data_IF_310900214889
#
_entry.id   IF_310900214889
#
_cell.length_a   1.000
_cell.length_b   1.000
_cell.length_c   1.000
_cell.angle_alpha   90.00
_cell.angle_beta   90.00
_cell.angle_gamma   90.00
#
_symmetry.space_group_name_H-M   'P 1'
#
loop_
_entity.id
_entity.type
_entity.pdbx_description
1 polymer ?
#
# COMPACT_ATOMS: atom_id res chain seq x y z
N UNK A 1 -17.19 -6.22 23.67
CA UNK A 1 -15.59 -6.84 24.50
C UNK A 1 -15.35 -8.43 23.47
N UNK A 2 -15.50 -8.70 22.78
CA UNK A 2 -15.01 -10.00 22.27
C UNK A 2 -13.88 -9.52 20.08
N UNK A 3 -14.50 -8.10 20.31
CA UNK A 3 -13.87 -7.58 18.77
C UNK A 3 -12.32 -6.82 19.05
N UNK A 4 -12.18 -6.31 20.06
CA UNK A 4 -10.89 -5.85 20.38
C UNK A 4 -9.72 -6.55 20.52
N UNK A 5 -9.87 -8.48 20.34
CA UNK A 5 -9.22 -9.07 19.79
C UNK A 5 -8.57 -9.57 18.16
N UNK A 6 -9.55 -8.97 17.66
CA UNK A 6 -9.13 -9.43 16.24
C UNK A 6 -7.62 -8.48 15.41
N UNK A 7 -7.81 -7.56 16.08
CA UNK A 7 -5.95 -7.06 15.69
C UNK A 7 -5.03 -7.27 16.54
N UNK A 8 -5.11 -7.43 17.84
CA UNK A 8 -4.58 -7.44 19.00
C UNK A 8 -3.93 -9.07 18.51
N UNK A 9 -4.81 -9.76 18.08
CA UNK A 9 -4.05 -11.58 17.96
C UNK A 9 -3.58 -11.68 16.23
N UNK A 10 -3.94 -10.68 15.16
CA UNK A 10 -3.16 -11.20 13.71
C UNK A 10 -2.18 -11.05 13.82
N UNK A 11 -1.28 -12.33 13.00
CA UNK A 11 -0.01 -12.02 13.50
C UNK A 11 0.40 -11.75 11.78
N UNK A 12 -0.22 -11.50 11.09
CA UNK A 12 0.09 -11.24 9.61
C UNK A 12 0.01 -9.73 9.53
N UNK A 13 -0.55 -9.07 10.33
CA UNK A 13 -1.11 -7.49 10.78
C UNK A 13 -0.17 -6.52 11.75
N UNK A 14 0.21 -5.52 11.34
CA UNK A 14 0.47 -4.40 12.44
C UNK A 14 0.05 -3.19 12.03
N UNK A 15 -0.07 -2.31 13.17
CA UNK A 15 -0.39 -0.88 12.79
C UNK A 15 0.63 -0.06 13.06
N UNK A 16 0.88 0.82 12.28
CA UNK A 16 2.18 1.82 12.36
C UNK A 16 1.58 2.97 12.52
N UNK A 17 0.49 3.40 11.79
CA UNK A 17 -0.09 5.16 12.70
C UNK A 17 -1.85 4.46 12.71
N UNK A 18 -2.57 5.07 13.52
CA UNK A 18 -3.82 4.78 14.01
C UNK A 18 -4.20 6.51 13.66
N UNK A 19 -5.02 6.98 13.02
CA UNK A 19 -5.57 8.18 12.87
C UNK A 19 -6.45 8.34 14.00
N UNK A 20 -6.09 9.55 14.86
CA UNK A 20 -7.45 9.77 16.21
C UNK A 20 -8.45 10.33 16.09
N UNK A 21 -8.52 10.80 14.71
CA UNK A 21 -10.11 11.78 14.50
C UNK A 21 -10.65 10.78 13.64
N UNK A 22 -12.45 10.69 14.12
CA UNK A 22 -12.83 10.20 12.75
C UNK A 22 -13.37 9.70 11.37
N UNK A 23 -13.03 11.29 11.04
CA UNK A 23 -13.19 12.13 10.03
C UNK A 23 -11.58 11.75 9.05
N UNK A 24 -10.92 11.06 9.57
CA UNK A 24 -9.28 10.85 9.20
C UNK A 24 -9.14 12.49 8.98
N UNK A 25 -7.53 12.06 8.38
CA UNK A 25 -6.49 13.33 7.79
C UNK A 25 -6.81 13.25 6.43
N UNK A 26 -7.15 14.68 6.19
CA UNK A 26 -7.08 15.32 4.73
C UNK A 26 -5.80 15.44 4.41
N UNK A 27 -5.55 15.62 3.50
CA UNK A 27 -4.29 16.15 2.35
C UNK A 27 -3.31 17.84 2.87
N UNK A 28 -4.14 18.57 3.44
CA UNK A 28 -3.88 19.69 4.57
C UNK A 28 -3.47 19.29 5.70
N UNK A 29 -3.94 18.45 6.17
CA UNK A 29 -3.11 17.71 7.51
C UNK A 29 -1.94 16.28 7.66
N UNK A 30 -1.59 16.59 6.04
CA UNK A 30 -0.01 15.66 5.89
C UNK A 30 0.70 16.38 5.15
N UNK A 31 2.14 16.00 5.90
CA UNK A 31 3.29 16.60 5.25
C UNK A 31 4.13 15.45 5.21
N UNK A 32 5.37 15.88 4.49
CA UNK A 32 5.83 15.11 4.02
C UNK A 32 7.55 15.63 4.41
N UNK A 33 8.96 14.99 5.35
CA UNK A 33 10.26 14.81 5.48
C UNK A 33 10.99 14.08 4.27
N UNK A 34 11.19 14.23 3.30
CA UNK A 34 11.94 13.33 2.31
C UNK A 34 13.68 13.38 2.40
N UNK A 35 13.95 12.54 2.11
CA UNK A 35 15.38 12.60 2.26
C UNK A 35 15.88 11.15 2.51
N UNK A 36 17.53 10.95 1.84
CA UNK A 36 18.28 9.82 1.50
C UNK A 36 18.48 9.27 3.09
N UNK A 37 18.77 9.92 3.78
CA UNK A 37 18.70 9.33 5.09
C UNK A 37 17.79 8.55 5.64
N UNK A 38 16.43 8.71 5.71
CA UNK A 38 15.55 7.70 5.07
C UNK A 38 15.53 6.48 4.26
N UNK A 39 16.29 6.35 3.42
CA UNK A 39 16.43 5.40 2.70
C UNK A 39 17.31 4.10 2.91
N UNK A 40 17.06 2.37 2.37
CA UNK A 40 16.83 1.12 3.33
C UNK A 40 18.99 1.51 3.58
N UNK A 41 19.36 1.08 4.59
CA UNK A 41 20.61 0.77 4.96
C UNK A 41 21.30 -0.74 3.87
N UNK A 42 22.54 -0.25 3.46
CA UNK A 42 23.56 -0.98 2.64
C UNK A 42 23.91 -1.97 3.58
N UNK A 43 23.50 -3.09 3.06
CA UNK A 43 24.53 -4.57 3.91
C UNK A 43 25.74 -5.11 2.73
N UNK A 44 26.43 -4.78 3.00
CA UNK A 44 27.42 -5.03 1.53
C UNK A 44 27.93 -5.95 1.28
N UNK A 45 27.50 -7.42 2.25
CA UNK A 45 28.18 -8.74 1.91
C UNK A 45 26.67 -9.08 1.63
N UNK A 46 25.29 -8.12 1.41
CA UNK A 46 23.89 -8.90 0.98
C UNK A 46 23.22 -8.72 -0.63
N UNK A 47 24.47 -7.18 -1.21
CA UNK A 47 23.70 -6.86 -2.09
C UNK A 47 24.02 -7.13 -3.39
N UNK A 48 25.16 -8.30 -3.72
CA UNK A 48 25.51 -9.49 -4.58
C UNK A 48 24.44 -9.81 -4.94
N UNK A 49 23.76 -10.94 -3.38
CA UNK A 49 22.65 -11.53 -3.57
C UNK A 49 21.29 -10.78 -4.14
N UNK A 50 20.90 -9.30 -3.67
CA UNK A 50 19.29 -8.76 -4.22
C UNK A 50 20.11 -8.76 -6.30
N UNK A 51 21.18 -8.53 -6.51
CA UNK A 51 20.90 -8.71 -8.10
C UNK A 51 21.21 -9.93 -8.37
N UNK A 52 21.19 -10.79 -8.07
CA UNK A 52 21.04 -12.63 -8.20
C UNK A 52 19.88 -12.91 -8.46
N UNK A 53 19.13 -12.59 -7.76
CA UNK A 53 17.51 -12.90 -7.16
C UNK A 53 16.63 -11.69 -7.85
N UNK A 54 16.85 -10.56 -8.40
CA UNK A 54 16.83 -9.90 -9.57
C UNK A 54 17.09 -10.43 -10.63
N UNK A 55 18.18 -10.76 -11.38
CA UNK A 55 18.46 -11.84 -12.69
C UNK A 55 18.01 -12.78 -12.91
N UNK A 56 17.40 -13.29 -11.92
CA UNK A 56 16.61 -14.74 -12.47
C UNK A 56 15.23 -14.79 -12.26
N UNK A 57 15.08 -13.43 -11.59
CA UNK A 57 13.21 -12.73 -11.66
C UNK A 57 13.22 -12.51 -13.18
N UNK A 58 14.25 -11.43 -13.69
CA UNK A 58 14.09 -10.80 -15.16
C UNK A 58 14.37 -12.42 -16.00
N UNK A 59 14.96 -13.28 -15.66
CA UNK A 59 14.73 -14.45 -16.38
C UNK A 59 13.36 -15.36 -16.60
N UNK A 60 12.66 -15.26 -15.69
CA UNK A 60 11.86 -15.82 -15.75
C UNK A 60 10.72 -15.20 -15.85
N UNK A 61 10.64 -13.02 -15.70
CA UNK A 61 9.71 -12.66 -16.78
C UNK A 61 9.84 -11.68 -17.37
N UNK A 62 10.31 -11.60 -18.85
CA UNK A 62 11.30 -10.37 -19.73
C UNK A 62 10.67 -9.45 -19.83
N UNK A 63 9.07 -9.10 -19.34
CA UNK A 63 8.57 -7.72 -19.16
C UNK A 63 9.07 -7.30 -17.96
N UNK A 64 9.66 -7.71 -17.06
CA UNK A 64 9.54 -7.27 -15.68
C UNK A 64 10.72 -5.80 -15.72
N UNK A 65 10.18 -4.56 -15.29
CA UNK A 65 11.00 -3.68 -14.99
C UNK A 65 11.60 -2.83 -13.66
N UNK A 66 12.57 -2.44 -13.61
CA UNK A 66 12.63 -1.67 -12.16
C UNK A 66 12.26 -0.32 -12.07
N UNK A 67 11.08 0.15 -11.09
CA UNK A 67 10.33 1.03 -10.70
C UNK A 67 10.84 1.24 -9.42
N UNK A 68 10.82 2.87 -9.30
CA UNK A 68 11.26 3.58 -8.05
C UNK A 68 9.96 3.45 -7.22
N UNK A 69 9.99 3.81 -5.69
CA UNK A 69 9.10 3.53 -4.94
C UNK A 69 9.57 4.21 -3.75
N UNK A 70 8.35 4.69 -3.35
CA UNK A 70 8.40 5.44 -1.98
C UNK A 70 8.78 4.70 -0.49
N UNK A 71 9.98 4.89 0.00
CA UNK A 71 10.44 3.92 1.70
C UNK A 71 9.66 4.92 2.40
N UNK A 72 9.22 4.48 3.11
CA UNK A 72 8.49 4.65 4.71
C UNK A 72 9.39 4.20 5.65
N UNK A 73 10.44 5.39 6.21
CA UNK A 73 10.83 5.11 7.69
C UNK A 73 10.21 5.25 8.71
N UNK A 74 9.29 6.51 8.85
CA UNK A 74 8.94 6.67 10.14
C UNK A 74 7.82 7.60 10.18
N UNK A 75 6.74 7.56 10.98
CA UNK A 75 5.83 8.84 10.95
C UNK A 75 5.68 9.68 12.38
N UNK A 76 5.74 10.93 12.28
CA UNK A 76 5.47 11.38 13.71
C UNK A 76 3.96 12.41 13.69
N UNK A 77 3.78 12.71 14.65
CA UNK A 77 2.18 13.37 14.65
C UNK A 77 2.64 14.02 15.27
N UNK A 78 2.40 15.87 15.32
CA UNK A 78 2.55 16.77 15.91
C UNK A 78 2.12 18.05 15.94
N UNK A 79 0.67 18.29 16.43
CA UNK A 79 0.07 19.49 16.58
C UNK A 79 -1.30 19.40 15.17
N UNK A 80 -1.40 18.01 15.58
CA UNK A 80 -2.58 17.73 14.22
C UNK A 80 -2.52 17.50 13.03
N UNK A 81 -0.66 17.16 12.80
CA UNK A 81 0.25 17.79 11.39
C UNK A 81 0.58 15.61 11.40
N UNK A 82 0.68 15.03 10.80
CA UNK A 82 1.16 14.18 10.37
C UNK A 82 2.03 14.49 9.41
N UNK A 83 3.14 14.15 9.78
CA UNK A 83 4.71 13.69 8.84
C UNK A 83 5.00 12.26 8.73
N UNK A 84 4.85 11.95 7.10
CA UNK A 84 5.68 10.86 6.60
C UNK A 84 7.31 11.40 6.60
N UNK A 85 8.26 10.59 6.94
CA UNK A 85 9.49 10.21 6.67
C UNK A 85 9.61 9.34 5.81
N UNK A 86 10.05 9.92 4.27
CA UNK A 86 10.23 9.10 3.09
C UNK A 86 11.72 9.43 2.53
N UNK A 87 11.99 8.03 2.37
CA UNK A 87 13.71 7.84 1.29
C UNK A 87 12.88 7.03 -0.10
N UNK A 88 13.74 7.07 -0.54
CA UNK A 88 13.42 6.39 -1.95
C UNK A 88 13.78 4.89 -1.60
N UNK A 89 13.70 3.41 -2.58
CA UNK A 89 13.67 2.72 -2.56
C UNK A 89 13.20 1.90 -3.99
N UNK A 90 13.43 1.10 -4.52
CA UNK A 90 12.63 0.60 -5.74
C UNK A 90 12.11 -0.93 -5.73
N UNK A 91 11.92 -1.52 -7.18
CA UNK A 91 10.67 -2.48 -7.20
C UNK A 91 12.42 -3.72 -6.22
N UNK A 92 13.26 -3.82 -7.11
CA UNK A 92 14.20 -4.61 -6.95
C UNK A 92 14.86 -5.12 -6.04
N UNK A 93 14.94 -3.83 -5.01
CA UNK A 93 15.27 -3.86 -3.42
C UNK A 93 13.87 -4.30 -2.52
N UNK A 94 12.90 -4.53 -2.89
CA UNK A 94 11.76 -4.91 -2.86
C UNK A 94 11.89 -6.17 -2.86
N UNK A 95 12.13 -7.12 -3.87
CA UNK A 95 12.32 -8.49 -4.18
C UNK A 95 13.30 -8.76 -3.56
N UNK A 96 14.33 -8.27 -3.59
CA UNK A 96 15.69 -8.95 -3.43
C UNK A 96 15.70 -8.78 -1.48
N UNK A 97 14.74 -8.26 -0.80
CA UNK A 97 14.60 -8.14 0.22
C UNK A 97 13.96 -8.22 0.99
N UNK A 98 12.31 -7.53 0.69
CA UNK A 98 10.80 -8.00 1.53
C UNK A 98 10.14 -9.14 1.74
N UNK A 99 10.82 -9.60 -0.07
CA UNK A 99 10.00 -10.54 -0.49
C UNK A 99 11.14 -11.86 -1.03
N UNK A 100 12.35 -11.70 -0.16
CA UNK A 100 13.14 -12.73 -0.31
C UNK A 100 13.41 -13.56 0.76
N UNK A 101 13.58 -14.77 1.13
CA UNK A 101 13.70 -15.86 1.72
C UNK A 101 14.09 -15.77 2.73
N UNK A 102 15.12 -14.55 3.03
CA UNK A 102 16.22 -14.28 3.73
C UNK A 102 16.11 -12.82 4.74
N UNK A 103 14.54 -12.47 4.35
CA UNK A 103 13.87 -11.34 4.76
C UNK A 103 14.09 -10.94 6.64
N UNK A 104 14.08 -12.67 7.34
CA UNK A 104 13.66 -12.66 8.68
C UNK A 104 15.29 -12.56 9.09
N UNK A 105 16.21 -12.85 8.15
CA UNK A 105 17.78 -13.05 8.21
C UNK A 105 17.74 -11.19 8.20
N UNK A 106 17.61 -10.41 7.17
CA UNK A 106 18.11 -9.46 7.64
C UNK A 106 17.07 -7.84 8.46
N UNK A 107 16.06 -8.43 9.52
CA UNK A 107 15.24 -8.02 10.16
C UNK A 107 16.00 -8.23 11.47
N UNK A 108 16.46 -9.67 11.39
CA UNK A 108 17.49 -9.82 12.86
C UNK A 108 18.57 -8.98 12.70
N UNK A 109 19.20 -8.94 11.44
CA UNK A 109 20.64 -8.25 11.43
C UNK A 109 20.41 -6.42 11.66
N UNK A 110 19.18 -5.68 11.14
CA UNK A 110 18.89 -4.44 11.52
C UNK A 110 18.56 -4.03 12.54
N UNK A 111 18.13 -5.25 13.59
CA UNK A 111 18.20 -4.83 14.73
C UNK A 111 19.34 -5.00 15.42
N UNK A 112 20.05 -6.05 15.63
CA UNK A 112 21.71 -6.17 15.67
C UNK A 112 22.19 -4.82 15.67
N UNK A 113 22.57 -4.42 14.33
CA UNK A 113 22.94 -3.69 14.33
C UNK A 113 22.63 -1.66 14.38
N UNK A 114 21.29 -1.69 14.18
CA UNK A 114 20.28 -0.58 14.16
C UNK A 114 19.41 -0.35 15.17
N UNK A 115 19.10 -1.26 16.00
CA UNK A 115 17.62 -1.58 16.84
C UNK A 115 16.51 -1.31 15.57
N UNK A 116 16.62 -1.58 14.64
CA UNK A 116 15.28 -1.62 13.66
C UNK A 116 15.68 -2.68 12.68
N UNK A 117 14.47 -3.42 12.88
CA UNK A 117 14.34 -4.68 11.88
C UNK A 117 13.79 -4.40 10.72
N UNK A 118 13.70 -3.10 10.64
CA UNK A 118 13.32 -2.72 9.17
C UNK A 118 14.83 -1.90 8.32
N UNK A 119 15.78 -1.94 8.62
CA UNK A 119 16.45 -1.02 8.48
C UNK A 119 16.99 -1.23 7.02
N UNK A 120 17.27 -2.65 6.82
CA UNK A 120 17.63 -3.73 5.56
C UNK A 120 16.76 -3.92 4.49
N UNK A 121 15.41 -3.62 4.82
CA UNK A 121 14.76 -3.79 4.35
C UNK A 121 14.27 -2.13 3.52
N UNK A 122 13.39 -2.67 1.72
CA UNK A 122 13.15 -1.72 0.88
C UNK A 122 12.19 -0.81 1.54
N UNK A 123 10.97 -1.60 2.30
CA UNK A 123 9.72 -1.06 2.40
C UNK A 123 9.37 -0.15 1.63
N UNK A 124 8.57 -0.66 0.81
CA UNK A 124 7.74 0.31 -0.16
C UNK A 124 6.77 -0.01 -0.14
N UNK A 125 6.12 1.74 0.24
CA UNK A 125 5.26 2.28 0.66
C UNK A 125 3.76 1.87 -0.51
N UNK A 126 2.60 1.21 0.26
CA UNK A 126 1.58 1.44 -0.65
C UNK A 126 0.48 2.08 -0.06
N UNK A 127 -1.06 2.01 -0.97
CA UNK A 127 -1.75 2.56 -1.02
C UNK A 127 -2.62 1.90 -1.13
N UNK A 128 -3.84 2.11 -0.49
CA UNK A 128 -5.54 1.33 -0.21
C UNK A 128 -6.22 2.37 0.29
N UNK A 129 -7.30 1.43 -0.90
CA UNK A 129 -8.90 2.32 -0.59
C UNK A 129 -10.22 1.79 0.15
N UNK A 130 -10.51 2.20 1.07
CA UNK A 130 -12.28 1.62 1.29
C UNK A 130 -13.16 2.57 0.88
N UNK A 131 -13.20 1.97 -0.11
CA UNK A 131 -13.94 2.30 -1.29
C UNK A 131 -15.82 2.19 -0.91
N UNK A 132 -16.23 3.48 -0.16
CA UNK A 132 -18.02 2.64 -0.47
C UNK A 132 -19.07 4.01 -0.98
N UNK A 133 -19.74 2.74 -1.90
CA UNK A 133 -20.80 3.33 -3.43
C UNK A 133 -21.87 4.39 -2.19
N UNK A 134 -22.34 5.27 -3.06
CA UNK A 134 -23.10 5.42 -2.96
C UNK A 134 -24.47 4.68 -2.06
N UNK A 135 -24.95 3.70 -2.21
CA UNK A 135 -26.25 3.08 -1.63
C UNK A 135 -25.10 2.04 0.08
N UNK A 136 -24.13 2.45 0.15
CA UNK A 136 -23.76 2.20 1.53
C UNK A 136 -22.72 1.09 1.28
N UNK A 137 -22.40 0.33 0.45
CA UNK A 137 -21.54 -0.79 0.11
C UNK A 137 -20.00 -0.16 0.08
N UNK A 138 -19.03 -1.07 0.48
CA UNK A 138 -17.39 -1.22 0.41
C UNK A 138 -17.61 -2.35 -0.24
N UNK A 139 -16.45 -1.83 -1.54
CA UNK A 139 -15.49 -2.58 -3.01
C UNK A 139 -14.60 -3.16 -2.09
N UNK A 140 -14.34 -4.77 -2.87
CA UNK A 140 -12.98 -5.13 -2.48
C UNK A 140 -12.86 -6.29 -3.36
N UNK A 141 -11.64 -6.96 -4.20
CA UNK A 141 -11.76 -7.38 -5.04
C UNK A 141 -10.96 -8.71 -4.96
N UNK A 142 -11.35 -9.74 -5.77
CA UNK A 142 -10.65 -11.10 -5.73
C UNK A 142 -9.34 -10.89 -6.47
N UNK A 143 -8.42 -10.95 -5.73
CA UNK A 143 -7.03 -11.24 -6.79
C UNK A 143 -7.09 -12.29 -8.01
N UNK A 144 -6.67 -12.20 -8.83
CA UNK A 144 -5.86 -13.43 -10.02
C UNK A 144 -5.42 -14.21 -9.15
N UNK A 145 -5.38 -15.55 -9.86
CA UNK A 145 -4.62 -16.69 -9.45
C UNK A 145 -2.92 -16.03 -10.18
N UNK A 146 -2.94 -15.67 -11.15
CA UNK A 146 -1.42 -15.16 -11.61
C UNK A 146 -1.08 -14.27 -11.29
N UNK A 147 -1.23 -12.99 -10.30
CA UNK A 147 -0.27 -11.96 -9.46
C UNK A 147 0.48 -13.06 -8.28
N UNK A 148 1.41 -12.25 -8.12
CA UNK A 148 2.75 -12.32 -7.46
C UNK A 148 2.50 -12.88 -6.18
N UNK A 149 1.84 -11.59 -5.72
CA UNK A 149 1.42 -11.42 -3.66
C UNK A 149 -0.23 -12.10 -3.91
N UNK A 150 -0.61 -12.29 -2.89
CA UNK A 150 -1.72 -12.94 -2.56
C UNK A 150 -2.84 -13.21 -3.43
N UNK A 151 -2.42 -14.28 -4.60
CA UNK A 151 -3.10 -14.76 -4.96
C UNK A 151 -4.64 -15.80 -5.10
N UNK A 152 -5.54 -15.26 -5.44
CA UNK A 152 -6.76 -15.88 -5.32
C UNK A 152 -7.90 -15.00 -3.56
N UNK A 153 -6.86 -14.31 -3.07
CA UNK A 153 -7.53 -13.84 -1.74
C UNK A 153 -8.19 -12.37 -2.18
N UNK A 154 -9.23 -11.72 -1.16
CA UNK A 154 -9.58 -10.75 -1.35
C UNK A 154 -8.73 -9.50 -0.72
N UNK A 155 -8.84 -8.13 -1.62
CA UNK A 155 -8.40 -7.13 -1.72
C UNK A 155 -9.10 -6.02 -1.42
N UNK A 156 -8.45 -5.07 -1.32
CA UNK A 156 -9.28 -3.55 -1.39
C UNK A 156 -8.54 -3.07 -2.48
N UNK A 157 -9.33 -2.10 -3.52
CA UNK A 157 -8.52 -1.57 -4.55
C UNK A 157 -7.44 -0.45 -3.87
N UNK A 158 -6.01 -0.78 -4.60
CA UNK A 158 -5.15 0.02 -4.28
C UNK A 158 -3.58 -0.61 -4.56
N UNK A 159 -2.60 -0.19 -4.81
CA UNK A 159 -1.03 0.33 -5.24
C UNK A 159 -0.48 0.71 -4.77
N UNK A 160 0.48 1.33 -5.53
CA UNK A 160 1.86 2.37 -5.55
C UNK A 160 1.97 3.53 -5.83
N UNK A 161 2.08 4.44 -4.67
CA UNK A 161 2.47 5.84 -5.31
C UNK A 161 4.13 5.57 -5.99
N UNK A 162 4.37 6.28 -7.47
CA UNK A 162 5.64 6.50 -7.67
C UNK A 162 6.37 7.49 -7.82
N UNK A 163 7.24 7.81 -7.75
CA UNK A 163 8.40 8.96 -7.38
C UNK A 163 8.44 9.63 -8.88
N UNK A 164 8.14 8.81 -10.11
CA UNK A 164 8.12 9.01 -11.45
C UNK A 164 6.51 9.99 -11.77
N UNK A 165 5.57 9.69 -11.13
CA UNK A 165 4.60 10.66 -11.15
C UNK A 165 4.99 11.90 -10.52
N UNK A 166 5.37 12.40 -10.15
CA UNK A 166 5.97 13.35 -9.44
C UNK A 166 7.04 14.34 -9.75
N UNK A 167 8.12 13.05 -10.84
CA UNK A 167 9.04 14.03 -11.65
C UNK A 167 8.82 13.42 -12.98
N UNK A 168 8.43 13.86 -13.80
CA UNK A 168 8.18 13.41 -15.26
C UNK A 168 9.49 13.28 -16.13
N UNK A 169 10.30 14.16 -15.91
CA UNK A 169 11.12 14.13 -17.09
C UNK A 169 12.59 13.78 -16.93
N UNK A 170 12.53 12.96 -15.86
CA UNK A 170 13.59 12.47 -15.45
C UNK A 170 13.72 11.04 -15.04
N UNK A 171 14.72 10.17 -16.10
CA UNK A 171 14.36 8.80 -16.17
C UNK A 171 14.21 7.96 -14.94
N UNK A 172 13.95 6.68 -14.86
CA UNK A 172 13.71 6.20 -13.46
C UNK A 172 14.72 5.92 -12.22
N UNK A 173 15.61 5.55 -13.49
CA UNK A 173 16.91 5.19 -12.52
C UNK A 173 17.80 5.98 -11.83
N UNK A 174 17.41 7.55 -12.53
CA UNK A 174 17.92 8.87 -12.58
C UNK A 174 17.31 9.66 -11.20
N UNK A 175 16.35 8.73 -10.75
CA UNK A 175 15.08 9.85 -9.57
C UNK A 175 15.81 9.82 -8.42
N UNK A 176 15.75 11.06 -7.68
CA UNK A 176 16.83 11.01 -5.99
C UNK A 176 16.04 12.22 -5.61
N UNK A 177 16.28 11.95 -4.21
CA UNK A 177 15.35 12.83 -3.30
C UNK A 177 15.15 14.41 -4.04
N UNK A 178 16.42 14.59 -4.16
CA UNK A 178 16.26 16.24 -4.41
C UNK A 178 15.97 16.83 -5.41
N UNK A 179 15.31 15.68 -6.10
CA UNK A 179 14.02 16.03 -7.56
C UNK A 179 12.53 16.03 -6.85
N UNK A 180 12.17 15.83 -5.65
CA UNK A 180 10.91 15.78 -4.96
C UNK A 180 10.35 16.76 -3.99
N UNK A 181 9.85 17.48 -4.83
CA UNK A 181 8.71 18.74 -3.77
C UNK A 181 8.38 17.51 -2.82
N UNK A 182 8.05 18.13 -1.37
CA UNK A 182 7.76 17.30 -0.99
C UNK A 182 6.31 18.19 -0.79
N UNK A 183 5.77 18.49 -1.23
CA UNK A 183 4.11 19.31 -1.53
C UNK A 183 3.88 18.44 -2.99
N UNK A 184 4.56 17.93 -3.75
CA UNK A 184 4.05 17.00 -4.56
C UNK A 184 3.76 15.71 -4.41
N UNK A 185 4.76 15.40 -3.49
CA UNK A 185 4.37 13.97 -2.90
C UNK A 185 3.84 13.56 -2.14
N UNK A 186 3.34 14.64 -1.23
CA UNK A 186 2.21 14.60 -0.51
C UNK A 186 0.76 14.60 -1.67
N UNK A 187 0.85 15.14 -2.24
CA UNK A 187 -0.13 15.28 -3.64
C UNK A 187 -0.30 13.86 -4.41
N UNK A 188 1.11 13.26 -4.27
CA UNK A 188 1.02 11.80 -5.26
C UNK A 188 0.51 10.63 -4.13
N UNK A 189 1.00 10.73 -2.89
CA UNK A 189 0.32 10.26 -1.96
C UNK A 189 -1.25 9.78 -1.81
N UNK A 190 -1.64 10.97 -2.05
CA UNK A 190 -3.21 11.63 -2.25
C UNK A 190 -3.66 11.27 -3.61
N UNK A 191 -3.36 11.40 -4.73
CA UNK A 191 -3.57 11.26 -5.97
C UNK A 191 -4.10 9.94 -6.52
N UNK A 192 -2.50 9.07 -5.94
CA UNK A 192 -2.11 8.23 -6.87
C UNK A 192 -3.57 7.29 -6.40
N UNK A 193 -3.93 6.96 -4.86
CA UNK A 193 -5.07 6.03 -4.88
C UNK A 193 -6.55 5.87 -6.10
N UNK A 194 -6.64 7.26 -6.25
CA UNK A 194 -7.48 7.42 -7.45
C UNK A 194 -7.49 7.29 -8.20
N UNK A 195 -6.40 7.14 -9.46
CA UNK A 195 -5.56 6.68 -10.52
C UNK A 195 -5.73 5.12 -9.80
N UNK A 196 -5.78 4.51 -9.28
CA UNK A 196 -5.62 2.93 -8.57
C UNK A 196 -6.93 2.42 -9.02
N UNK A 197 -7.96 3.48 -8.20
CA UNK A 197 -9.44 2.70 -8.42
C UNK A 197 -10.05 2.98 -9.61
N UNK A 198 -9.51 4.19 -10.08
CA UNK A 198 -9.61 4.16 -11.99
C UNK A 198 -9.25 2.99 -12.63
N UNK A 199 -8.13 2.92 -12.54
CA UNK A 199 -7.52 1.97 -13.21
C UNK A 199 -8.20 0.38 -12.82
N UNK A 200 -7.87 0.12 -11.53
CA UNK A 200 -8.43 -1.20 -11.60
C UNK A 200 -9.97 -1.48 -11.57
N UNK A 201 -10.62 -0.54 -10.85
CA UNK A 201 -12.06 -0.86 -10.62
C UNK A 201 -13.00 0.29 -11.87
N UNK A 202 -12.13 0.83 -13.18
CA UNK A 202 -13.07 1.74 -13.60
C UNK A 202 -14.05 2.86 -13.37
N UNK A 203 -13.57 3.00 -12.30
CA UNK A 203 -14.51 4.25 -11.68
C UNK A 203 -14.03 5.53 -12.18
N UNK A 204 -14.60 6.57 -12.79
CA UNK A 204 -14.16 7.65 -13.43
C UNK A 204 -13.90 8.75 -11.94
N UNK A 205 -12.85 9.36 -11.87
CA UNK A 205 -12.36 10.25 -10.79
C UNK A 205 -13.01 11.58 -10.37
N UNK A 206 -13.86 12.14 -11.31
CA UNK A 206 -14.98 12.81 -11.05
C UNK A 206 -16.34 12.38 -10.11
N UNK A 207 -16.27 10.73 -9.99
CA UNK A 207 -17.37 10.49 -9.35
C UNK A 207 -16.46 9.93 -7.64
N UNK A 208 -15.39 10.32 -7.95
CA UNK A 208 -15.06 9.76 -6.39
C UNK A 208 -14.79 11.28 -5.29
N UNK A 209 -14.88 10.93 -4.00
CA UNK A 209 -14.28 11.83 -3.41
C UNK A 209 -12.73 12.17 -3.03
N UNK A 210 -12.60 13.28 -2.29
CA UNK A 210 -10.88 13.28 -2.24
C UNK A 210 -10.44 12.37 -1.32
N UNK A 211 -9.79 11.82 -0.84
CA UNK A 211 -9.71 10.37 0.13
C UNK A 211 -9.30 11.12 1.54
N UNK A 212 -9.43 10.36 2.32
CA UNK A 212 -9.18 10.91 3.96
C UNK A 212 -7.78 9.54 3.87
N UNK A 213 -6.83 10.30 4.69
CA UNK A 213 -6.15 9.05 5.55
C UNK A 213 -6.61 8.77 6.88
N UNK A 214 -6.88 7.44 7.16
CA UNK A 214 -7.49 6.73 8.27
C UNK A 214 -6.09 5.82 9.20
N UNK A 215 -5.32 5.70 8.19
CA UNK A 215 -4.15 4.79 8.96
C UNK A 215 -2.89 4.32 7.92
N UNK A 216 -1.70 3.60 8.69
CA UNK A 216 -0.82 3.10 7.74
C UNK A 216 -0.68 1.60 8.72
N UNK A 217 -0.69 0.46 7.88
CA UNK A 217 -0.79 -0.85 8.35
C UNK A 217 0.52 -1.75 7.46
N UNK A 218 1.08 -2.83 8.36
CA UNK A 218 1.69 -3.02 7.80
C UNK A 218 1.80 -4.99 7.55
N UNK A 219 2.00 -5.32 6.05
CA UNK A 219 2.01 -6.61 6.45
C UNK A 219 2.65 -7.17 6.38
N UNK A 220 2.80 -8.04 8.06
CA UNK A 220 3.74 -9.04 8.00
C UNK A 220 4.13 -10.26 7.30
N UNK A 221 3.37 -10.68 6.23
CA UNK A 221 3.83 -11.68 5.50
C UNK A 221 4.80 -10.91 4.45
N UNK A 222 4.65 -9.79 4.51
CA UNK A 222 5.84 -9.28 3.35
C UNK A 222 7.31 -8.55 3.94
N UNK A 223 7.36 -8.97 5.62
CA UNK A 223 8.56 -8.77 6.24
C UNK A 223 8.37 -7.27 6.87
N UNK A 224 6.66 -6.61 6.88
CA UNK A 224 6.23 -5.52 7.24
C UNK A 224 5.94 -4.42 6.61
N UNK A 225 5.72 -5.04 5.34
CA UNK A 225 5.81 -3.71 4.05
C UNK A 225 4.42 -3.27 4.58
N UNK A 226 4.63 -1.54 4.80
CA UNK A 226 3.55 -0.92 4.79
C UNK A 226 2.61 -0.02 3.84
N UNK A 227 1.37 0.02 4.19
CA UNK A 227 0.67 0.12 3.43
C UNK A 227 -0.34 1.88 3.56
N UNK A 228 -0.55 3.07 2.96
CA UNK A 228 -1.36 3.78 3.23
C UNK A 228 -2.60 3.72 3.44
N UNK A 229 -3.48 3.45 4.48
CA UNK A 229 -4.76 3.37 4.06
C UNK A 229 -5.98 4.39 3.99
N UNK A 230 -6.93 5.05 3.18
CA UNK A 230 -7.84 5.85 2.91
C UNK A 230 -8.98 5.42 2.67
N UNK A 231 -9.88 6.59 2.92
CA UNK A 231 -11.38 6.47 2.91
C UNK A 231 -11.85 7.17 1.47
N UNK A 232 -12.36 6.70 0.83
CA UNK A 232 -12.94 7.20 -0.35
C UNK A 232 -14.84 7.16 -0.35
N UNK A 233 -14.96 8.13 -0.65
CA UNK A 233 -16.72 7.12 -1.22
C UNK A 233 -16.73 8.09 -2.75
N UNK A 234 -17.74 6.74 -3.47
CA UNK A 234 -17.91 6.81 -4.85
C UNK A 234 -19.81 7.53 -5.16
N UNK A 235 -19.72 8.45 -5.86
CA UNK A 235 -21.20 8.43 -5.98
C UNK A 235 -21.79 7.79 -6.63
N UNK A 236 -21.32 6.30 -7.44
CA UNK A 236 -21.88 5.58 -7.66
C UNK A 236 -22.60 4.83 -7.21
N UNK A 237 -24.04 3.84 -7.40
CA UNK A 237 -24.43 2.91 -7.00
C UNK A 237 -23.44 1.27 -6.91
N UNK A 238 -23.72 0.34 -6.16
CA UNK A 238 -23.06 -1.33 -6.24
C UNK A 238 -23.59 -1.37 -7.83
N UNK A 239 -24.76 -1.21 -8.20
CA UNK A 239 -24.97 -1.86 -9.72
C UNK A 239 -23.99 -0.96 -10.76
N UNK A 240 -24.06 0.24 -10.84
CA UNK A 240 -23.39 1.38 -11.34
C UNK A 240 -21.67 1.00 -11.68
N UNK A 241 -21.53 0.42 -10.19
CA UNK A 241 -20.10 0.18 -9.98
C UNK A 241 -19.66 -1.06 -10.51
N UNK A 242 -20.63 -2.08 -10.80
CA UNK A 242 -20.44 -3.47 -11.13
C UNK A 242 -20.08 -3.24 -12.58
N UNK A 243 -20.95 -2.35 -13.29
CA UNK A 243 -20.97 -2.19 -14.83
C UNK A 243 -19.63 -1.38 -14.80
N UNK A 244 -19.09 -0.58 -14.72
CA UNK A 244 -18.04 0.05 -15.03
C UNK A 244 -16.71 -1.28 -14.35
N UNK A 245 -16.37 -2.18 -13.60
CA UNK A 245 -15.68 -2.72 -13.50
C UNK A 245 -16.06 -4.12 -14.68
N UNK A 246 -17.01 -4.38 -15.38
CA UNK A 246 -17.40 -5.17 -16.64
C UNK A 246 -16.53 -4.64 -17.21
N UNK A 247 -16.92 -3.20 -17.71
CA UNK A 247 -16.57 -2.70 -19.40
C UNK A 247 -15.03 -2.74 -19.19
N UNK A 248 -14.24 -2.95 -18.05
CA UNK A 248 -12.80 -3.14 -17.59
C UNK A 248 -12.02 -1.73 -17.62
N UNK A 249 -10.90 -1.71 -16.64
CA UNK A 249 -9.76 -0.53 -16.67
C UNK A 249 -8.40 -1.02 -17.68
N UNK A 250 -7.84 0.02 -17.40
CA UNK A 250 -6.44 -0.11 -17.77
C UNK A 250 -5.53 -1.93 -17.02
N UNK A 251 -6.09 -1.92 -15.56
CA UNK A 251 -5.53 -2.92 -15.05
C UNK A 251 -6.33 -3.80 -14.99
N UNK A 252 -7.47 -4.16 -15.97
CA UNK A 252 -9.09 -5.19 -15.55
C UNK A 252 -8.54 -6.60 -15.19
N UNK A 253 -7.06 -6.69 -15.65
CA UNK A 253 -6.37 -8.45 -15.42
C UNK A 253 -5.98 -8.73 -13.85
N UNK A 254 -5.65 -7.94 -13.24
CA UNK A 254 -5.59 -7.68 -11.77
C UNK A 254 -6.24 -8.59 -10.97
N UNK A 255 -7.68 -8.56 -11.02
CA UNK A 255 -8.98 -9.28 -10.42
C UNK A 255 -9.38 -10.12 -11.20
N UNK A 256 -9.98 -11.05 -10.73
CA UNK A 256 -11.05 -11.82 -11.11
C UNK A 256 -12.45 -11.23 -10.84
N UNK A 257 -12.90 -11.04 -9.73
CA UNK A 257 -14.20 -10.51 -9.52
C UNK A 257 -14.39 -9.70 -8.58
N UNK A 258 -15.01 -8.71 -8.87
CA UNK A 258 -15.58 -7.69 -7.45
C UNK A 258 -17.14 -8.13 -6.46
N UNK A 259 -16.32 -7.79 -5.40
CA UNK A 259 -17.29 -8.13 -4.06
C UNK A 259 -17.57 -6.91 -3.38
N UNK A 260 -19.01 -6.93 -3.19
CA UNK A 260 -19.69 -5.66 -2.67
C UNK A 260 -20.05 -6.28 -1.05
N UNK A 261 -19.75 -5.73 0.15
CA UNK A 261 -20.12 -5.63 1.35
C UNK A 261 -20.76 -4.40 2.18
N UNK A 262 -21.47 -4.94 2.57
CA UNK A 262 -22.29 -3.27 3.54
C UNK A 262 -21.89 -2.60 4.40
N UNK A 263 -22.01 -1.50 4.18
CA UNK A 263 -20.93 -0.78 5.59
C UNK A 263 -21.07 -1.58 7.01
N UNK A 264 -22.65 -2.02 7.76
CA UNK A 264 -23.00 -2.32 8.94
C UNK A 264 -22.65 -3.61 8.95
N UNK A 265 -21.99 -4.43 8.05
CA UNK A 265 -21.71 -6.16 7.88
C UNK A 265 -20.12 -5.97 8.17
N UNK A 266 -19.18 -5.17 7.72
CA UNK A 266 -18.11 -4.53 8.25
C UNK A 266 -17.83 -4.84 8.99
N UNK A 267 -17.91 -4.06 10.24
CA UNK A 267 -17.77 -3.82 11.40
C UNK A 267 -18.12 -5.69 12.18
N UNK A 268 -19.32 -6.19 11.00
CA UNK A 268 -19.59 -7.87 12.12
C UNK A 268 -18.79 -8.55 11.12
N UNK A 269 -17.63 -8.04 10.45
CA UNK A 269 -17.13 -9.14 9.77
C UNK A 269 -17.35 -10.78 10.17
N UNK A 270 -17.88 -11.61 9.28
CA UNK A 270 -18.05 -12.83 9.86
C UNK A 270 -16.73 -13.84 9.31
N UNK A 271 -16.45 -14.82 10.66
CA UNK A 271 -15.07 -15.60 10.18
C UNK A 271 -14.37 -16.19 9.20
N UNK A 272 -15.37 -16.01 8.29
CA UNK A 272 -15.36 -16.45 6.85
C UNK A 272 -14.49 -15.50 6.21
N UNK A 273 -14.69 -14.33 6.02
CA UNK A 273 -14.40 -13.27 5.40
C UNK A 273 -12.94 -12.55 5.66
N UNK A 274 -13.49 -12.25 7.22
CA UNK A 274 -11.39 -12.28 7.41
C UNK A 274 -10.59 -13.38 6.87
N UNK A 275 -10.76 -14.19 7.05
CA UNK A 275 -9.80 -15.77 6.85
C UNK A 275 -9.05 -15.35 5.30
N UNK A 276 -10.37 -14.75 4.05
CA UNK A 276 -9.99 -14.51 3.08
C UNK A 276 -9.21 -13.19 2.70
N UNK A 277 -9.65 -12.10 3.22
CA UNK A 277 -8.68 -11.19 2.95
C UNK A 277 -7.01 -10.89 3.60
N UNK A 278 -6.90 -10.26 2.48
CA UNK A 278 -5.29 -10.38 2.33
C UNK A 278 -4.59 -9.32 3.55
N UNK A 279 -3.24 -9.29 3.99
CA UNK A 279 -3.21 -8.40 5.32
C UNK A 279 -3.03 -7.22 4.99
N UNK A 280 -3.07 -6.41 3.95
CA UNK A 280 -3.61 -4.78 3.54
C UNK A 280 -4.75 -4.48 3.80
N UNK A 281 -5.49 -5.43 3.11
CA UNK A 281 -7.30 -5.64 3.19
C UNK A 281 -7.82 -5.69 4.70
N UNK A 282 -7.21 -6.44 5.73
CA UNK A 282 -7.55 -6.73 6.96
C UNK A 282 -7.57 -5.59 7.95
N UNK A 283 -6.21 -4.46 8.03
CA UNK A 283 -5.94 -3.69 8.91
C UNK A 283 -7.65 -2.65 8.98
N UNK A 284 -8.46 -2.42 8.32
CA UNK A 284 -9.64 -1.95 7.72
C UNK A 284 -10.84 -2.19 7.84
N UNK A 285 -10.91 -3.75 8.49
CA UNK A 285 -12.56 -3.67 8.54
C UNK A 285 -13.44 -3.43 9.56
N UNK A 286 -12.55 -2.69 10.71
CA UNK A 286 -13.51 -2.85 12.12
C UNK A 286 -13.64 -1.34 12.13
N UNK A 287 -13.78 -0.48 11.50
CA UNK A 287 -13.80 1.12 11.56
C UNK A 287 -15.03 1.90 11.31
N UNK A 288 -16.07 1.11 10.83
CA UNK A 288 -17.09 1.83 9.70
C UNK A 288 -18.26 1.32 10.61
#
# INVERSE_FOLDING_TARGET
MALKKGMDEDPDISLMFQCPFKEGLTQDKVQVDISSKYNRRVLPSYEQKIEEIWGERCLENQWLFNGAKFRIHSMSQENGILTFCLGLTDYKDYIGTNWSKDSSFLQQQGLEDFGDSQAYLAEPLGVGAMLQTEDGYFVFLRRSQQVAEAAGQVDIPGGHPEPKAVVKNIPEEAIRVEHLSRELVVQELFSSILGEIRDEVNIPEACLSRPVLLGVAQNNRSAGRPSAEFYVRCKLTVEEVRQNYLIGGPEAHESTSIVFVKAEDVILTEEWLWKQLCPSAKGRSEEH
#
